data_IF_886647710883
#
_entry.id   IF_886647710883
#
_cell.length_a   1.000
_cell.length_b   1.000
_cell.length_c   1.000
_cell.angle_alpha   90.00
_cell.angle_beta   90.00
_cell.angle_gamma   90.00
#
_symmetry.space_group_name_H-M   'P 1'
#
loop_
_entity.id
_entity.type
_entity.pdbx_description
1 polymer ?
#
# COMPACT_ATOMS: atom_id res chain seq x y z
N UNK A 1 3.13 28.39 21.94
CA UNK A 1 1.84 28.95 22.48
C UNK A 1 1.10 28.48 20.81
N UNK A 2 0.26 27.20 20.43
CA UNK A 2 0.36 26.19 21.78
C UNK A 2 0.37 24.75 20.81
N UNK A 3 1.24 24.21 20.89
CA UNK A 3 1.84 22.41 20.33
C UNK A 3 1.95 21.26 21.21
N UNK A 4 0.80 21.45 22.56
CA UNK A 4 0.95 20.39 23.40
C UNK A 4 -0.39 19.97 23.46
N UNK A 5 -0.51 18.64 23.78
CA UNK A 5 -1.59 17.52 23.51
C UNK A 5 -1.92 16.50 22.54
N UNK A 6 -1.29 16.24 21.95
CA UNK A 6 -1.33 14.76 21.40
C UNK A 6 0.00 13.30 21.47
N UNK A 7 0.21 13.45 23.05
CA UNK A 7 0.18 12.32 23.78
C UNK A 7 -0.33 12.44 25.14
N UNK A 8 -1.36 11.20 25.43
CA UNK A 8 -0.32 9.37 25.05
C UNK A 8 -1.45 8.11 25.08
N UNK A 9 -0.71 7.54 24.33
CA UNK A 9 -1.65 6.24 23.62
C UNK A 9 -0.33 5.63 23.08
N UNK A 10 0.19 6.13 22.30
CA UNK A 10 1.30 5.55 21.27
C UNK A 10 2.76 5.87 22.32
N UNK A 11 3.23 4.61 22.32
CA UNK A 11 5.26 4.55 23.03
C UNK A 11 5.53 4.81 21.88
N UNK A 12 6.98 5.41 21.91
CA UNK A 12 8.08 5.33 21.25
C UNK A 12 8.58 4.26 20.61
N UNK A 13 8.10 3.04 21.30
CA UNK A 13 8.55 2.09 20.07
C UNK A 13 7.09 1.33 19.43
N UNK A 14 6.11 2.25 19.51
CA UNK A 14 5.00 2.26 17.82
C UNK A 14 5.15 2.75 17.72
N UNK A 15 6.03 4.10 17.67
CA UNK A 15 6.23 5.25 16.40
C UNK A 15 7.38 4.74 15.86
N UNK A 16 8.19 4.09 16.36
CA UNK A 16 9.56 3.61 15.57
C UNK A 16 9.26 1.98 14.55
N UNK A 17 8.42 1.57 15.20
CA UNK A 17 7.52 0.02 14.97
C UNK A 17 7.17 0.83 13.36
N UNK A 18 6.41 1.72 13.34
CA UNK A 18 6.01 2.38 12.00
C UNK A 18 7.10 2.90 11.20
N UNK A 19 8.33 3.30 11.71
CA UNK A 19 9.19 3.86 10.25
C UNK A 19 10.43 2.94 10.10
N UNK A 20 10.48 2.10 10.91
CA UNK A 20 11.81 1.05 10.81
C UNK A 20 11.80 0.33 9.46
N UNK A 21 12.85 0.01 9.31
CA UNK A 21 13.30 -0.82 7.33
C UNK A 21 11.88 -2.02 8.06
N UNK A 22 11.49 -2.20 6.92
CA UNK A 22 10.66 -3.60 6.91
C UNK A 22 11.89 -4.84 6.04
N UNK A 23 11.61 -6.07 7.13
CA UNK A 23 12.00 -7.42 7.06
C UNK A 23 11.60 -8.03 5.74
N UNK A 24 12.48 -8.71 5.56
CA UNK A 24 11.85 -9.55 3.98
C UNK A 24 10.71 -10.34 4.30
N UNK A 25 10.44 -10.63 5.41
CA UNK A 25 9.16 -11.50 5.82
C UNK A 25 8.34 -10.66 5.97
N UNK A 26 8.07 -9.22 6.60
CA UNK A 26 7.17 -8.79 6.58
C UNK A 26 6.72 -8.06 5.49
N UNK A 27 7.94 -7.72 4.10
CA UNK A 27 7.73 -7.50 2.25
C UNK A 27 6.88 -8.57 1.89
N UNK A 28 7.10 -10.12 2.34
CA UNK A 28 6.45 -11.12 1.61
C UNK A 28 5.46 -11.30 2.44
N UNK A 29 4.83 -11.07 3.58
CA UNK A 29 3.53 -11.22 3.85
C UNK A 29 2.59 -10.09 3.25
N UNK A 30 3.24 -8.93 3.46
CA UNK A 30 2.18 -7.90 2.23
C UNK A 30 2.05 -8.56 0.83
N UNK A 31 3.26 -8.93 0.30
CA UNK A 31 2.65 -9.31 -1.30
C UNK A 31 1.87 -10.25 -1.12
N UNK A 32 1.81 -11.96 -0.29
CA UNK A 32 1.00 -12.90 -0.16
C UNK A 32 -0.20 -12.68 -0.16
N UNK A 33 -0.34 -11.18 0.95
CA UNK A 33 -1.82 -11.21 1.60
C UNK A 33 -2.32 -10.52 0.47
N UNK A 34 -2.06 -9.58 -0.36
CA UNK A 34 -3.52 -9.75 -1.86
C UNK A 34 -3.44 -10.65 -2.40
N UNK A 35 -4.79 -10.18 -2.28
CA UNK A 35 -5.61 -11.56 -3.31
C UNK A 35 -5.05 -11.56 -4.92
N UNK A 36 -4.63 -12.80 -5.37
CA UNK A 36 -3.94 -12.84 -7.17
C UNK A 36 -4.84 -12.80 -7.67
N UNK A 37 -6.66 -12.64 -7.61
CA UNK A 37 -7.60 -12.30 -8.60
C UNK A 37 -7.70 -10.93 -8.53
N UNK A 38 -7.33 -10.23 -8.05
CA UNK A 38 -7.65 -8.84 -7.36
C UNK A 38 -7.11 -8.19 -9.06
N UNK A 39 -7.73 -7.61 -9.41
CA UNK A 39 -7.57 -6.42 -10.86
C UNK A 39 -6.38 -5.59 -11.11
N UNK A 40 -5.65 -5.98 -12.27
CA UNK A 40 -4.57 -5.45 -12.06
C UNK A 40 -4.78 -4.07 -13.25
N UNK A 41 -4.14 -3.06 -13.14
CA UNK A 41 -4.63 -1.91 -13.79
C UNK A 41 -4.32 -2.53 -15.18
N UNK A 42 -4.91 -1.66 -16.60
CA UNK A 42 -4.89 -2.19 -17.86
C UNK A 42 -3.71 -2.25 -18.74
N UNK A 43 -2.79 -2.03 -17.78
CA UNK A 43 -1.04 -1.91 -18.33
C UNK A 43 0.19 -2.49 -17.11
N UNK A 44 -0.18 -3.66 -15.82
CA UNK A 44 0.23 -3.83 -14.92
C UNK A 44 0.32 -5.09 -14.58
N UNK A 45 0.94 -6.04 -14.25
CA UNK A 45 1.82 -6.82 -13.62
C UNK A 45 0.40 -7.22 -12.44
N UNK A 46 -0.18 -8.14 -12.44
CA UNK A 46 -1.33 -8.54 -11.30
C UNK A 46 -0.54 -8.84 -10.15
N UNK A 47 -0.87 -9.39 -9.00
CA UNK A 47 -0.60 -10.00 -7.99
C UNK A 47 -0.35 -11.40 -8.18
N UNK A 48 -0.87 -12.08 -8.55
CA UNK A 48 -0.20 -13.18 -9.25
C UNK A 48 1.06 -13.28 -9.83
N UNK A 49 1.42 -12.35 -10.77
CA UNK A 49 3.09 -12.13 -11.01
C UNK A 49 3.47 -12.70 -9.89
N UNK A 50 3.46 -11.28 -9.31
CA UNK A 50 4.36 -11.43 -8.00
C UNK A 50 4.27 -12.26 -7.31
N UNK A 51 3.63 -13.26 -7.28
CA UNK A 51 3.31 -14.51 -5.99
C UNK A 51 3.98 -15.67 -6.92
N UNK A 52 3.85 -15.75 -8.30
CA UNK A 52 4.49 -16.50 -9.33
C UNK A 52 6.22 -16.48 -9.08
N UNK A 53 6.58 -15.61 -9.87
CA UNK A 53 7.32 -15.39 -10.06
C UNK A 53 8.74 -14.64 -8.64
N UNK A 54 8.37 -14.61 -7.71
CA UNK A 54 8.69 -13.98 -6.10
C UNK A 54 10.34 -14.64 -6.16
N UNK A 55 10.43 -15.92 -6.40
CA UNK A 55 11.87 -16.40 -6.20
C UNK A 55 12.77 -15.89 -7.15
N UNK A 56 12.23 -14.86 -8.48
CA UNK A 56 13.38 -14.27 -9.15
C UNK A 56 13.09 -12.88 -9.16
N UNK A 57 12.37 -12.26 -8.68
CA UNK A 57 12.22 -11.06 -8.78
C UNK A 57 12.29 -10.37 -7.08
N UNK A 58 12.33 -11.10 -6.29
CA UNK A 58 12.34 -10.84 -4.71
C UNK A 58 13.42 -9.93 -4.21
N UNK A 59 14.45 -10.50 -4.57
CA UNK A 59 15.62 -9.25 -4.67
C UNK A 59 15.74 -8.07 -4.88
N UNK A 60 15.42 -7.12 -5.62
CA UNK A 60 14.85 -6.31 -7.15
C UNK A 60 14.04 -5.62 -6.20
N UNK A 61 12.83 -6.48 -6.02
CA UNK A 61 11.70 -5.95 -5.53
C UNK A 61 12.18 -5.45 -3.98
N UNK A 62 12.75 -6.49 -2.85
CA UNK A 62 13.15 -6.14 -1.98
C UNK A 62 14.05 -4.79 -1.63
N UNK A 63 14.81 -4.76 -2.57
CA UNK A 63 15.71 -3.27 -2.65
C UNK A 63 14.66 -2.26 -3.45
N UNK A 64 13.68 -1.91 -3.66
CA UNK A 64 12.75 -0.90 -4.36
C UNK A 64 12.04 -0.75 -3.14
N UNK A 65 11.34 -1.43 -2.08
CA UNK A 65 11.05 -1.45 -1.34
C UNK A 65 12.05 -0.68 -0.37
N UNK A 66 13.20 -1.14 0.12
CA UNK A 66 14.20 -0.32 1.02
C UNK A 66 14.35 0.98 0.61
N UNK A 67 14.51 1.19 -0.67
CA UNK A 67 14.72 2.58 -1.27
C UNK A 67 14.14 3.34 -0.77
N UNK A 68 12.10 2.93 -1.04
CA UNK A 68 11.37 3.64 -0.70
C UNK A 68 11.30 3.87 1.10
N UNK A 69 11.42 3.29 1.66
CA UNK A 69 11.45 3.25 3.19
C UNK A 69 12.72 4.22 3.67
N UNK A 70 13.66 4.23 2.86
CA UNK A 70 14.89 5.27 2.54
C UNK A 70 14.48 6.83 2.43
N UNK A 71 13.74 7.11 1.39
CA UNK A 71 12.96 8.30 1.16
C UNK A 71 14.06 8.97 -0.35
N UNK A 72 13.97 7.36 -0.98
CA UNK A 72 14.79 7.91 -2.08
C UNK A 72 13.80 7.93 -3.02
N UNK A 73 14.17 9.01 -3.79
CA UNK A 73 13.53 9.30 -5.01
C UNK A 73 13.02 7.93 -5.86
N UNK A 74 11.52 7.76 -6.08
CA UNK A 74 10.92 7.11 -7.17
C UNK A 74 11.07 7.15 -8.45
N UNK A 75 11.35 6.73 -9.16
CA UNK A 75 11.27 6.57 -10.75
C UNK A 75 9.39 7.21 -11.02
N UNK A 76 9.21 7.87 -11.90
CA UNK A 76 7.61 8.29 -11.89
C UNK A 76 6.85 7.48 -12.22
N UNK A 77 7.16 6.35 -12.78
CA UNK A 77 6.46 5.13 -12.93
C UNK A 77 5.50 4.56 -11.59
N UNK A 78 6.45 4.71 -10.56
CA UNK A 78 5.84 4.51 -9.55
C UNK A 78 4.60 4.60 -8.65
N UNK A 79 4.07 5.59 -8.54
CA UNK A 79 3.39 6.58 -7.87
C UNK A 79 2.30 6.33 -9.10
N UNK A 80 2.69 6.61 -10.37
CA UNK A 80 1.87 6.32 -11.42
C UNK A 80 0.11 5.59 -11.24
N UNK A 81 -0.88 6.57 -11.59
CA UNK A 81 -2.21 5.51 -11.17
C UNK A 81 -3.07 6.17 -12.28
N UNK A 82 -4.07 5.49 -13.21
CA UNK A 82 -4.65 5.30 -13.84
C UNK A 82 -5.97 4.89 -13.21
N UNK A 83 -7.12 6.10 -13.63
CA UNK A 83 -8.24 6.24 -13.38
C UNK A 83 -9.10 5.32 -14.45
N UNK A 84 -9.96 4.22 -13.78
CA UNK A 84 -10.81 3.62 -14.38
C UNK A 84 -12.33 4.21 -14.49
N UNK A 85 -13.42 4.35 -15.17
CA UNK A 85 -14.46 4.60 -14.87
C UNK A 85 -15.76 3.49 -14.81
N UNK A 86 -16.00 2.89 -13.86
CA UNK A 86 -17.04 1.80 -13.64
C UNK A 86 -18.01 2.02 -13.87
N UNK A 87 -19.01 1.48 -14.62
CA UNK A 87 -20.41 2.27 -15.13
C UNK A 87 -21.46 1.44 -13.60
N UNK A 88 -22.31 2.21 -13.02
CA UNK A 88 -23.03 1.87 -12.17
C UNK A 88 -24.32 1.53 -12.76
N UNK A 89 -24.65 1.59 -13.94
CA UNK A 89 -26.07 1.40 -14.92
C UNK A 89 -25.44 1.09 -16.32
N UNK A 90 -26.29 0.37 -17.40
CA UNK A 90 -26.09 -0.61 -17.83
C UNK A 90 -25.54 0.60 -18.93
N UNK A 91 -26.36 2.10 -18.89
CA UNK A 91 -26.60 3.07 -20.00
C UNK A 91 -26.09 4.01 -19.62
N UNK A 92 -24.87 4.59 -18.80
CA UNK A 92 -24.59 5.68 -18.06
C UNK A 92 -24.83 6.90 -18.92
N UNK A 93 -25.72 8.40 -18.78
CA UNK A 93 -25.64 9.08 -19.48
C UNK A 93 -25.06 10.37 -18.86
N UNK A 94 -24.90 10.33 -17.74
CA UNK A 94 -24.33 11.52 -16.82
C UNK A 94 -22.92 11.03 -16.29
N UNK A 95 -22.06 11.88 -15.74
CA UNK A 95 -20.88 11.66 -15.09
C UNK A 95 -20.96 11.20 -13.43
N UNK A 96 -21.95 11.65 -13.15
CA UNK A 96 -22.67 10.82 -11.58
C UNK A 96 -22.63 9.22 -11.47
N UNK A 97 -22.71 8.69 -12.80
CA UNK A 97 -23.57 7.41 -12.94
C UNK A 97 -22.28 6.40 -12.88
N UNK A 98 -20.63 7.18 -13.32
CA UNK A 98 -19.68 6.09 -13.30
C UNK A 98 -18.92 6.03 -11.78
N UNK A 99 -18.81 4.80 -11.08
CA UNK A 99 -17.48 4.72 -9.80
C UNK A 99 -16.09 4.56 -10.59
N UNK A 100 -15.23 6.19 -9.92
CA UNK A 100 -13.82 6.12 -10.27
C UNK A 100 -12.82 5.34 -9.38
N UNK A 101 -12.46 4.52 -10.56
CA UNK A 101 -11.53 3.57 -9.48
C UNK A 101 -10.40 3.66 -9.75
N UNK A 102 -9.32 4.31 -8.89
CA UNK A 102 -8.09 4.16 -9.29
C UNK A 102 -7.33 2.97 -9.36
N UNK A 103 -6.33 2.73 -10.33
CA UNK A 103 -5.22 1.82 -10.84
C UNK A 103 -4.15 1.86 -10.48
N UNK A 104 -3.49 1.66 -9.53
CA UNK A 104 -1.98 2.21 -9.20
C UNK A 104 -1.17 0.49 -8.86
N UNK A 105 -0.09 1.15 -9.58
CA UNK A 105 0.89 0.22 -9.71
C UNK A 105 0.98 -0.73 -8.39
N UNK A 106 1.38 -2.33 -8.49
CA UNK A 106 1.20 -2.94 -7.60
C UNK A 106 2.53 -3.07 -6.50
N UNK A 107 3.68 -2.50 -6.91
CA UNK A 107 4.36 -1.96 -6.02
C UNK A 107 3.75 -0.83 -4.90
N UNK A 108 3.18 0.02 -5.32
CA UNK A 108 2.38 1.27 -4.46
C UNK A 108 1.31 0.15 -3.41
N UNK A 109 0.57 -0.70 -4.07
CA UNK A 109 -0.35 -1.37 -3.48
C UNK A 109 -0.07 -2.38 -2.22
N UNK A 110 1.32 -3.13 -2.83
CA UNK A 110 2.42 -3.68 -1.43
C UNK A 110 2.71 -2.51 -0.57
N UNK A 111 3.53 -1.61 -1.22
CA UNK A 111 4.06 -0.51 0.08
C UNK A 111 3.17 -0.06 0.99
N UNK A 112 1.85 0.46 0.68
CA UNK A 112 0.69 0.77 1.15
C UNK A 112 0.19 -0.32 2.13
N UNK A 113 -0.11 -1.61 1.53
CA UNK A 113 -0.62 -2.98 2.42
C UNK A 113 0.62 -3.04 3.73
N UNK A 114 1.91 -2.90 2.93
CA UNK A 114 3.09 -2.74 4.56
C UNK A 114 2.74 -2.15 5.53
N UNK A 115 2.33 -0.38 4.85
CA UNK A 115 2.37 -0.09 6.04
C UNK A 115 0.84 0.21 6.97
N UNK A 116 -0.06 -0.86 6.30
CA UNK A 116 -1.36 -0.93 6.84
C UNK A 116 -0.90 -1.88 7.63
N UNK A 117 -0.95 -3.07 7.11
CA UNK A 117 -0.72 -4.28 8.25
C UNK A 117 0.15 -3.38 10.19
N UNK A 118 1.65 -2.89 9.47
CA UNK A 118 2.32 -2.07 10.69
C UNK A 118 1.26 -1.37 11.64
N UNK A 119 0.47 -0.26 10.63
CA UNK A 119 -0.46 0.35 11.32
C UNK A 119 -1.52 -0.14 11.93
N UNK A 120 -2.44 -1.74 12.03
CA UNK A 120 -3.35 -2.62 12.42
C UNK A 120 -3.07 -2.87 13.31
N UNK A 121 -1.50 -2.69 14.11
CA UNK A 121 -0.79 -2.99 15.55
C UNK A 121 -1.46 -2.40 16.45
N UNK A 122 -0.99 -0.90 15.77
CA UNK A 122 -1.07 0.30 16.45
C UNK A 122 -2.16 1.06 16.76
N UNK A 123 -3.28 0.71 15.76
CA UNK A 123 -4.81 1.33 15.66
C UNK A 123 -5.34 0.88 16.92
N UNK A 124 -5.62 -0.26 17.41
CA UNK A 124 -6.30 -0.55 18.83
C UNK A 124 -5.92 0.75 19.89
N UNK A 125 -4.65 0.87 19.91
CA UNK A 125 -3.97 1.98 21.22
C UNK A 125 -4.62 3.51 20.94
N UNK A 126 -4.75 3.82 19.81
CA UNK A 126 -5.31 5.24 19.36
C UNK A 126 -7.27 5.37 19.21
N UNK A 127 -7.51 4.23 18.94
CA UNK A 127 -9.15 3.91 18.73
C UNK A 127 -9.51 3.60 20.51
N UNK A 128 -8.95 2.65 21.00
CA UNK A 128 -9.50 2.24 22.47
C UNK A 128 -9.34 3.52 23.46
N UNK A 129 -9.07 5.01 22.92
CA UNK A 129 -8.65 6.53 23.82
C UNK A 129 -10.48 7.16 23.70
N UNK A 130 -11.56 6.43 23.48
CA UNK A 130 -12.55 6.79 23.22
C UNK A 130 -13.58 5.81 24.41
#
# INVERSE_FOLDING_TARGET
>A
MDSEHLEDGLTDEDRRSLCVMPTLEEVWEAVFSIDPDSVAGPYQFGAVFFHTCWEIIFEDFFGAVTEFFRGVEMPKGFTATTISLISKTASPTCWSEYWPIRLCNVMNKICTKLMTIRLGHVLPKVISLS
#
